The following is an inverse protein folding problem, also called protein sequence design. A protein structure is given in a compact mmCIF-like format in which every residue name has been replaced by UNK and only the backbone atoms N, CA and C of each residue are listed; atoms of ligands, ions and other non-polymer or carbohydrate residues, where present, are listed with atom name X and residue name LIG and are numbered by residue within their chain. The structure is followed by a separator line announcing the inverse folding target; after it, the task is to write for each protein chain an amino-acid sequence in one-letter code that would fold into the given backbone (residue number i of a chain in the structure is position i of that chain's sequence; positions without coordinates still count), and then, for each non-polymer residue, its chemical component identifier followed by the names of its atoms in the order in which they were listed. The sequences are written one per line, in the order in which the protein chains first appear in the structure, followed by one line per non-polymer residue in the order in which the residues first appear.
data_IF_177132808505
#
_entry.id   IF_177132808505
#
_cell.length_a   1.000
_cell.length_b   1.000
_cell.length_c   1.000
_cell.angle_alpha   90.00
_cell.angle_beta   90.00
_cell.angle_gamma   90.00
#
_symmetry.space_group_name_H-M   'P 1'
#
loop_
_entity.id
_entity.type
_entity.pdbx_description
1 polymer ?
#
# COMPACT_ATOMS: atom_id res chain seq x y z
N UNK A 1 71.58 -51.36 -10.18
CA UNK A 1 70.54 -51.23 -11.35
C UNK A 1 68.74 -50.74 -11.30
N UNK A 2 68.54 -50.03 -12.47
CA UNK A 2 67.59 -48.71 -12.00
C UNK A 2 66.34 -49.37 -12.01
N UNK A 3 65.48 -49.15 -11.34
CA UNK A 3 63.97 -49.32 -11.47
C UNK A 3 63.25 -48.08 -11.75
N UNK A 4 63.12 -47.60 -13.00
CA UNK A 4 61.81 -46.19 -12.64
C UNK A 4 60.68 -46.37 -12.46
N UNK A 5 60.32 -45.69 -11.32
CA UNK A 5 58.75 -45.46 -11.08
C UNK A 5 57.98 -44.47 -11.54
N UNK A 6 57.19 -44.93 -12.07
CA UNK A 6 56.47 -43.54 -13.36
C UNK A 6 55.20 -43.36 -12.25
N UNK A 7 54.63 -41.98 -12.04
CA UNK A 7 54.20 -41.45 -11.41
C UNK A 7 53.10 -41.19 -12.05
N UNK A 8 51.73 -42.03 -12.41
CA UNK A 8 50.56 -41.57 -12.64
C UNK A 8 49.83 -39.94 -11.80
N UNK A 9 49.82 -38.96 -12.48
CA UNK A 9 49.00 -37.96 -11.94
C UNK A 9 47.69 -37.91 -12.61
N UNK A 10 46.76 -38.10 -11.58
CA UNK A 10 45.34 -38.41 -11.30
C UNK A 10 44.90 -36.98 -11.88
N UNK A 11 44.80 -36.54 -12.78
CA UNK A 11 43.97 -34.90 -12.72
C UNK A 11 42.52 -35.03 -12.36
N UNK A 12 41.99 -34.66 -10.74
CA UNK A 12 40.97 -34.52 -10.86
C UNK A 12 40.18 -33.26 -11.38
N UNK A 13 39.58 -33.78 -11.91
CA UNK A 13 38.57 -32.56 -12.50
C UNK A 13 37.22 -32.42 -11.61
N UNK A 14 37.63 -31.04 -10.92
CA UNK A 14 36.51 -30.49 -9.98
C UNK A 14 35.94 -29.86 -10.93
N UNK A 15 34.59 -30.07 -11.07
CA UNK A 15 33.71 -29.57 -11.89
C UNK A 15 32.80 -28.62 -11.00
N UNK A 16 32.98 -27.30 -10.83
CA UNK A 16 33.08 -26.12 -10.14
C UNK A 16 31.15 -26.02 -11.06
N UNK A 17 30.45 -26.77 -10.70
CA UNK A 17 28.32 -26.13 -10.81
C UNK A 17 28.55 -25.46 -10.12
N UNK A 18 28.88 -24.12 -10.62
CA UNK A 18 28.25 -23.12 -10.68
C UNK A 18 26.66 -22.69 -10.20
N UNK A 19 26.05 -22.24 -8.84
CA UNK A 19 25.03 -22.49 -8.44
C UNK A 19 24.51 -21.07 -8.56
N UNK A 20 24.09 -20.72 -9.87
CA UNK A 20 23.42 -19.34 -10.12
C UNK A 20 22.24 -19.57 -9.25
N UNK A 21 22.29 -18.85 -7.94
CA UNK A 21 21.31 -18.01 -7.13
C UNK A 21 20.76 -17.10 -7.83
N UNK A 22 19.45 -17.16 -9.08
CA UNK A 22 18.76 -16.32 -9.22
C UNK A 22 18.35 -15.46 -8.04
N UNK A 23 19.02 -14.85 -7.48
CA UNK A 23 18.44 -13.76 -6.55
C UNK A 23 17.35 -13.14 -7.64
N UNK A 24 15.94 -13.52 -7.62
CA UNK A 24 14.73 -12.62 -8.14
C UNK A 24 15.13 -11.16 -7.21
N UNK A 25 15.62 -10.16 -7.65
CA UNK A 25 15.47 -9.13 -7.22
C UNK A 25 14.07 -8.94 -6.70
N UNK A 26 13.17 -8.30 -5.84
CA UNK A 26 12.11 -8.01 -6.39
C UNK A 26 12.22 -6.27 -6.59
N UNK A 27 11.52 -6.16 -7.92
CA UNK A 27 11.89 -5.74 -9.02
C UNK A 27 11.24 -3.97 -8.37
N UNK A 28 11.73 -3.03 -7.91
CA UNK A 28 10.84 -1.62 -7.56
C UNK A 28 9.80 -1.23 -8.46
N UNK A 29 9.19 -1.02 -7.79
CA UNK A 29 7.64 -0.61 -8.71
C UNK A 29 8.32 0.71 -9.41
N UNK A 30 7.58 0.88 -10.82
CA UNK A 30 7.70 2.23 -11.77
C UNK A 30 6.51 2.89 -11.97
N UNK A 31 6.77 3.99 -12.54
CA UNK A 31 5.70 4.71 -13.58
C UNK A 31 4.58 3.78 -13.91
N UNK A 32 5.38 3.01 -15.14
CA UNK A 32 4.69 2.25 -15.81
C UNK A 32 3.91 1.42 -15.14
N UNK A 33 4.07 0.64 -14.04
CA UNK A 33 3.18 0.18 -12.95
C UNK A 33 2.08 0.65 -12.25
N UNK A 34 2.06 1.88 -12.07
CA UNK A 34 1.04 2.69 -11.96
C UNK A 34 0.70 2.92 -12.83
N UNK A 35 0.45 3.35 -14.16
CA UNK A 35 -0.37 3.33 -15.16
C UNK A 35 -1.32 2.13 -15.48
N UNK A 36 -0.57 0.83 -14.92
CA UNK A 36 -0.90 -0.83 -15.76
C UNK A 36 -1.82 -0.66 -14.35
N UNK A 37 -1.69 -0.47 -13.37
CA UNK A 37 -2.41 -0.61 -11.85
C UNK A 37 -3.97 -0.06 -12.23
N UNK A 38 -3.95 1.40 -12.46
CA UNK A 38 -5.16 2.26 -13.12
C UNK A 38 -5.94 1.81 -14.26
N UNK A 39 -5.24 0.77 -15.25
CA UNK A 39 -5.57 0.63 -16.36
C UNK A 39 -6.66 -0.91 -15.78
N UNK A 40 -6.02 -1.76 -14.88
CA UNK A 40 -6.71 -3.10 -14.45
C UNK A 40 -7.50 -2.24 -13.76
N UNK A 41 -7.69 -1.73 -12.68
CA UNK A 41 -8.43 -1.20 -11.88
C UNK A 41 -9.72 -0.74 -12.13
N UNK A 42 -9.59 0.28 -13.34
CA UNK A 42 -10.43 0.30 -13.98
C UNK A 42 -11.78 0.24 -14.93
N UNK A 43 -10.96 -1.70 -14.77
CA UNK A 43 -12.08 -2.80 -15.06
C UNK A 43 -12.87 -3.49 -14.09
N UNK A 44 -12.38 -3.18 -13.17
CA UNK A 44 -13.22 -3.60 -11.92
C UNK A 44 -14.03 -2.48 -10.99
N UNK A 45 -13.81 -0.84 -11.26
CA UNK A 45 -14.53 0.43 -10.89
C UNK A 45 -14.63 0.79 -12.30
N UNK A 46 -16.00 0.60 -12.84
CA UNK A 46 -15.81 1.51 -14.16
C UNK A 46 -16.36 2.94 -13.61
N UNK A 47 -16.23 4.28 -14.83
CA UNK A 47 -15.82 5.37 -14.62
C UNK A 47 -14.73 5.67 -14.21
N UNK A 48 -13.65 5.07 -12.92
CA UNK A 48 -12.30 5.67 -12.05
C UNK A 48 -11.84 6.55 -13.05
N UNK A 49 -11.87 8.03 -12.50
CA UNK A 49 -11.43 8.79 -12.59
C UNK A 49 -10.02 9.15 -11.88
N UNK A 50 -8.76 8.88 -11.69
CA UNK A 50 -7.64 9.10 -10.85
C UNK A 50 -6.46 9.78 -11.71
N UNK A 51 -5.65 10.72 -11.21
CA UNK A 51 -4.82 11.42 -11.59
C UNK A 51 -3.58 10.51 -10.50
N UNK A 52 -2.62 10.40 -10.63
CA UNK A 52 -1.48 10.26 -10.14
C UNK A 52 0.09 11.02 -10.12
N UNK A 53 0.27 11.65 -8.94
CA UNK A 53 1.15 12.96 -8.83
C UNK A 53 2.23 11.88 -8.19
N UNK A 54 3.60 12.27 -8.24
CA UNK A 54 4.82 11.75 -7.56
C UNK A 54 5.50 12.78 -7.02
N UNK A 55 5.63 12.89 -5.50
CA UNK A 55 5.91 14.43 -4.88
C UNK A 55 6.24 13.82 -4.02
N UNK A 56 7.72 14.38 -3.23
CA UNK A 56 8.24 14.26 -1.97
C UNK A 56 7.52 14.63 -0.83
N UNK A 57 6.70 13.96 -0.42
CA UNK A 57 5.22 14.03 0.99
C UNK A 57 5.55 13.50 2.30
N UNK A 58 5.24 13.67 3.39
CA UNK A 58 5.50 13.13 4.82
C UNK A 58 4.97 12.07 4.88
N UNK A 59 3.56 11.73 4.13
CA UNK A 59 2.61 10.65 3.59
C UNK A 59 3.38 9.68 3.12
N UNK A 60 2.87 8.51 2.92
CA UNK A 60 3.51 7.53 2.04
C UNK A 60 2.35 7.44 0.45
N UNK A 61 1.05 7.70 0.49
CA UNK A 61 0.37 8.35 -0.15
C UNK A 61 -0.45 8.63 0.45
N UNK A 62 -1.62 9.13 -0.69
CA UNK A 62 -2.88 9.88 0.22
C UNK A 62 -3.72 10.38 -0.89
N UNK A 63 -5.07 10.27 -0.96
CA UNK A 63 -6.26 10.74 -2.43
C UNK A 63 -6.97 12.34 -1.93
N UNK A 64 -6.86 12.85 -2.72
CA UNK A 64 -7.85 14.30 -2.27
C UNK A 64 -8.46 14.58 -3.55
N UNK A 65 -9.65 14.48 -3.17
CA UNK A 65 -10.87 14.94 -4.20
C UNK A 65 -10.79 15.94 -5.33
N UNK A 66 -11.08 15.73 -6.43
CA UNK A 66 -11.37 16.95 -7.55
C UNK A 66 -12.74 17.15 -8.08
N UNK A 67 -12.92 17.69 -8.46
CA UNK A 67 -14.11 18.54 -9.03
C UNK A 67 -14.08 17.28 -10.25
N UNK A 68 -13.79 16.91 -11.18
CA UNK A 68 -13.85 15.74 -11.91
C UNK A 68 -12.89 14.47 -11.69
N UNK A 69 -12.82 13.91 -10.54
CA UNK A 69 -12.09 12.61 -9.27
C UNK A 69 -11.32 12.73 -8.87
N UNK A 70 -10.18 12.26 -8.28
CA UNK A 70 -9.30 12.53 -7.71
C UNK A 70 -8.05 12.36 -8.10
N UNK A 71 -7.34 12.97 -6.90
CA UNK A 71 -5.94 12.81 -7.13
C UNK A 71 -5.12 12.61 -6.34
N UNK A 72 -4.32 10.94 -6.27
CA UNK A 72 -3.33 10.22 -5.74
C UNK A 72 -2.05 11.00 -5.54
N UNK A 73 -1.71 11.56 -4.83
CA UNK A 73 -0.72 11.64 -4.04
C UNK A 73 0.71 11.05 -3.25
N UNK A 74 1.86 10.78 -4.32
CA UNK A 74 2.30 9.24 -4.03
C UNK A 74 3.68 9.50 -3.79
N UNK A 75 4.52 9.15 -2.43
CA UNK A 75 5.96 9.61 -2.01
C UNK A 75 6.78 8.49 -3.56
N UNK A 76 7.77 9.48 -4.09
CA UNK A 76 8.93 8.34 -4.66
C UNK A 76 9.44 7.07 -4.32
N UNK A 77 9.98 7.74 -2.65
CA UNK A 77 10.29 6.68 -1.86
C UNK A 77 9.59 5.40 -1.76
N UNK A 78 8.74 5.40 -1.35
CA UNK A 78 7.44 5.04 -0.90
C UNK A 78 6.67 3.39 -2.50
N UNK A 79 6.63 4.48 -3.64
CA UNK A 79 6.42 3.63 -4.56
C UNK A 79 8.13 2.98 -5.10
N UNK A 80 9.49 3.50 -5.25
CA UNK A 80 10.07 2.76 -4.97
C UNK A 80 10.74 1.16 -3.71
N UNK A 81 9.90 1.21 -2.89
CA UNK A 81 9.50 0.05 -1.77
C UNK A 81 8.59 -1.07 -2.02
N UNK A 82 7.74 -0.73 -3.31
CA UNK A 82 6.46 -1.47 -3.88
C UNK A 82 7.00 -2.40 -4.64
N UNK A 83 6.22 -3.23 -5.02
CA UNK A 83 6.46 -4.14 -6.10
C UNK A 83 4.83 -3.77 -6.72
N UNK A 84 4.58 -4.18 -8.01
CA UNK A 84 3.40 -3.90 -9.00
C UNK A 84 2.02 -4.31 -8.15
N UNK A 85 2.43 -5.80 -7.04
CA UNK A 85 1.49 -5.80 -6.93
C UNK A 85 0.73 -5.06 -5.89
N UNK A 86 1.90 -4.52 -5.14
CA UNK A 86 1.77 -3.48 -3.84
C UNK A 86 1.21 -2.19 -4.79
N UNK A 87 1.66 -1.80 -5.50
CA UNK A 87 1.38 -0.39 -6.01
C UNK A 87 -0.14 -0.85 -6.28
N UNK A 88 -0.66 -1.68 -7.05
CA UNK A 88 -1.84 -2.11 -7.77
C UNK A 88 -2.94 -1.92 -5.94
N UNK A 89 -2.76 -2.58 -5.29
CA UNK A 89 -3.65 -2.55 -3.73
C UNK A 89 -3.26 -1.49 -3.17
N UNK A 90 -2.39 -0.39 -3.24
CA UNK A 90 -2.14 0.86 -2.96
C UNK A 90 -3.44 1.58 -3.33
N UNK A 91 -3.39 1.56 -4.78
CA UNK A 91 -4.45 2.61 -5.82
C UNK A 91 -5.33 2.46 -5.36
N UNK A 92 -6.30 0.76 -5.25
CA UNK A 92 -6.86 0.71 -4.74
C UNK A 92 -8.09 0.92 -3.39
N UNK A 93 -6.84 1.04 -2.50
CA UNK A 93 -7.11 1.50 -1.44
C UNK A 93 -7.22 2.77 -1.25
N UNK A 94 -6.58 3.23 -2.03
CA UNK A 94 -6.47 5.47 -1.67
C UNK A 94 -7.86 5.59 -2.83
N UNK A 95 -8.07 5.16 -3.95
CA UNK A 95 -9.06 5.39 -4.48
C UNK A 95 -10.41 4.98 -3.80
N UNK A 96 -10.15 3.17 -3.00
CA UNK A 96 -11.89 3.22 -2.39
C UNK A 96 -12.04 4.34 -1.25
N UNK A 97 -11.30 5.15 -0.53
CA UNK A 97 -11.04 6.49 -0.03
C UNK A 97 -12.31 7.48 -0.55
N UNK A 98 -11.66 7.41 -1.75
CA UNK A 98 -12.80 8.30 -2.52
C UNK A 98 -14.34 7.86 -2.81
N UNK A 99 -14.33 6.47 -3.41
CA UNK A 99 -15.73 5.94 -3.44
C UNK A 99 -16.12 5.63 -2.86
N UNK A 100 -16.24 5.43 -1.37
CA UNK A 100 -16.67 5.53 -0.10
C UNK A 100 -16.88 6.83 0.45
N UNK A 101 -16.37 7.70 -0.24
CA UNK A 101 -16.71 9.14 0.36
C UNK A 101 -16.34 9.33 1.72
N UNK A 102 -15.06 8.60 2.00
CA UNK A 102 -14.75 8.94 3.21
C UNK A 102 -14.13 10.35 4.25
N UNK A 103 -13.89 11.40 2.95
CA UNK A 103 -12.96 12.64 3.85
C UNK A 103 -14.48 13.04 4.17
N UNK A 104 -15.34 13.07 3.09
CA UNK A 104 -17.00 14.01 3.00
C UNK A 104 -17.20 13.22 4.91
N UNK A 105 -17.60 12.15 4.68
CA UNK A 105 -18.40 11.53 5.69
C UNK A 105 -17.35 11.90 7.27
N UNK A 106 -16.36 12.04 7.39
CA UNK A 106 -15.14 12.49 8.30
C UNK A 106 -15.38 14.32 8.46
N UNK A 107 -15.64 14.74 7.39
CA UNK A 107 -15.87 16.35 7.63
C UNK A 107 -17.00 16.34 8.25
N UNK A 108 -18.31 15.80 7.84
CA UNK A 108 -19.45 15.68 8.37
C UNK A 108 -19.69 15.86 9.85
N UNK A 109 -18.84 14.40 10.34
CA UNK A 109 -18.87 14.08 11.46
C UNK A 109 -17.57 14.78 12.30
N UNK A 110 -16.87 15.28 11.94
CA UNK A 110 -16.27 16.53 12.95
C UNK A 110 -17.30 17.58 12.92
N UNK A 111 -17.64 18.58 11.98
CA UNK A 111 -18.82 19.56 11.95
C UNK A 111 -20.15 19.10 13.65
N UNK A 112 -20.38 18.01 13.08
CA UNK A 112 -21.47 17.51 14.11
C UNK A 112 -20.56 17.29 15.62
N UNK A 113 -19.44 16.62 15.51
CA UNK A 113 -18.93 16.95 16.95
C UNK A 113 -18.37 17.97 17.43
N UNK A 114 -18.40 19.55 16.67
CA UNK A 114 -17.46 20.27 17.69
C UNK A 114 -18.75 21.47 17.39
N UNK A 115 -19.82 21.10 16.87
CA UNK A 115 -20.91 22.26 16.63
C UNK A 115 -20.49 23.15 15.49
N UNK A 116 -19.78 23.06 14.60
CA UNK A 116 -19.19 24.41 13.87
C UNK A 116 -19.45 23.77 12.10
N UNK A 117 -19.86 25.00 11.32
CA UNK A 117 -20.54 25.24 10.31
C UNK A 117 -19.65 24.39 8.74
N UNK A 118 -18.43 24.51 9.36
CA UNK A 118 -17.43 24.10 8.26
C UNK A 118 -16.59 22.76 8.72
N UNK A 119 -16.41 22.15 7.99
CA UNK A 119 -15.00 21.34 8.39
C UNK A 119 -14.07 21.09 9.25
N UNK A 120 -13.11 22.76 8.31
CA UNK A 120 -12.05 23.20 8.58
C UNK A 120 -11.66 23.73 10.44
N UNK A 121 -13.03 24.75 10.38
CA UNK A 121 -13.36 25.06 11.65
C UNK A 121 -13.54 24.00 12.69
N UNK A 122 -14.36 22.87 12.27
CA UNK A 122 -14.43 21.81 13.60
C UNK A 122 -13.24 20.99 13.41
N UNK A 123 -12.53 20.66 12.83
CA UNK A 123 -11.35 20.29 12.89
C UNK A 123 -10.15 20.50 13.87
N UNK A 124 -10.25 22.18 13.53
CA UNK A 124 -8.97 23.07 14.78
C UNK A 124 -9.99 23.30 15.49
N UNK A 125 -11.28 22.90 16.16
CA UNK A 125 -12.14 22.83 17.60
C UNK A 125 -11.53 21.57 17.60
N UNK A 126 -11.37 20.42 17.53
CA UNK A 126 -11.68 19.28 17.74
C UNK A 126 -10.28 19.06 18.09
N UNK A 127 -8.87 19.60 17.62
CA UNK A 127 -7.65 19.54 18.10
C UNK A 127 -7.20 19.68 19.48
N UNK A 128 -7.94 20.79 19.81
CA UNK A 128 -7.77 20.53 21.21
C UNK A 128 -8.64 20.06 21.99
N UNK A 129 -8.86 18.72 21.47
CA UNK A 129 -9.95 18.47 22.50
C UNK A 129 -10.25 16.75 22.17
N UNK A 130 -8.63 16.00 23.16
CA UNK A 130 -8.41 14.61 22.89
C UNK A 130 -9.39 13.63 22.84
N UNK A 131 -10.28 14.05 23.77
CA UNK A 131 -11.62 12.95 23.81
C UNK A 131 -12.63 12.91 22.22
N UNK A 132 -12.58 13.86 21.61
CA UNK A 132 -13.75 13.83 20.52
C UNK A 132 -12.65 13.47 19.62
N UNK A 133 -11.18 14.06 19.27
CA UNK A 133 -10.65 13.72 18.34
C UNK A 133 -10.69 12.02 18.28
N UNK A 134 -10.04 11.44 19.22
CA UNK A 134 -10.02 9.92 19.39
C UNK A 134 -11.55 9.38 19.06
N UNK A 135 -12.85 9.89 19.32
CA UNK A 135 -14.22 9.47 17.67
C UNK A 135 -13.66 9.81 16.59
N UNK A 136 -12.90 10.46 16.11
CA UNK A 136 -12.92 10.91 14.55
C UNK A 136 -11.72 9.61 14.12
N UNK A 137 -10.86 9.48 15.35
CA UNK A 137 -9.86 8.37 14.87
C UNK A 137 -9.99 7.09 14.64
N UNK A 138 -11.07 7.00 16.01
CA UNK A 138 -11.83 5.57 15.55
C UNK A 138 -13.05 5.75 14.45
N UNK A 139 -13.32 6.37 13.89
CA UNK A 139 -13.83 6.40 12.63
C UNK A 139 -13.44 6.12 11.69
N UNK A 140 -12.21 6.99 11.74
CA UNK A 140 -10.76 6.90 10.28
C UNK A 140 -10.55 5.29 10.54
N UNK A 141 -9.93 4.78 11.44
CA UNK A 141 -9.36 3.39 11.95
C UNK A 141 -10.64 2.38 10.39
N UNK A 142 -11.78 2.54 11.09
CA UNK A 142 -12.90 1.71 10.22
C UNK A 142 -12.77 2.20 9.07
N UNK A 143 -12.73 3.06 8.39
CA UNK A 143 -12.83 4.32 7.18
C UNK A 143 -11.35 2.92 6.46
N UNK A 144 -10.26 2.67 7.09
CA UNK A 144 -9.04 2.60 6.59
C UNK A 144 -9.39 0.47 6.37
N UNK A 145 -10.24 0.39 6.99
CA UNK A 145 -10.90 -1.42 6.98
C UNK A 145 -11.61 -1.66 6.30
N UNK A 146 -12.53 -0.41 5.96
CA UNK A 146 -13.74 -0.19 4.36
C UNK A 146 -12.90 -0.15 3.46
N UNK A 147 -11.65 0.41 3.43
CA UNK A 147 -11.00 0.76 2.18
C UNK A 147 -10.06 -0.57 1.63
N UNK A 148 -9.76 -1.09 2.76
CA UNK A 148 -8.43 -2.41 2.67
C UNK A 148 -9.75 -3.88 2.22
N UNK A 149 -11.21 -3.86 2.25
CA UNK A 149 -12.14 -4.67 2.05
C UNK A 149 -12.69 -4.02 0.42
N UNK A 150 -12.92 -3.15 0.31
CA UNK A 150 -12.81 -2.42 -0.91
C UNK A 150 -11.87 -2.87 -1.95
N UNK A 151 -10.68 -2.56 -1.85
CA UNK A 151 -9.68 -2.70 -2.47
C UNK A 151 -9.44 -4.24 -2.74
N UNK A 152 -9.91 -5.33 -1.69
CA UNK A 152 -9.86 -6.80 -1.84
C UNK A 152 -10.90 -7.46 -2.92
N UNK A 153 -12.20 -6.83 -2.52
CA UNK A 153 -13.13 -7.26 -3.46
C UNK A 153 -12.79 -6.90 -4.80
N UNK A 154 -12.06 -5.50 -5.42
CA UNK A 154 -12.04 -5.13 -6.85
C UNK A 154 -11.00 -6.36 -7.05
N UNK A 155 -9.98 -6.29 -6.25
CA UNK A 155 -8.83 -6.96 -6.75
C UNK A 155 -9.14 -8.33 -7.15
N UNK A 156 -10.26 -9.38 -6.32
CA UNK A 156 -10.51 -10.83 -6.64
C UNK A 156 -11.74 -10.58 -7.55
N UNK A 157 -12.30 -9.17 -7.98
CA UNK A 157 -13.18 -9.39 -9.08
C UNK A 157 -12.51 -9.79 -10.63
N UNK A 158 -11.37 -9.34 -10.45
CA UNK A 158 -9.79 -9.00 -11.28
C UNK A 158 -8.96 -10.53 -11.28
N UNK A 159 -9.67 -11.82 -10.21
CA UNK A 159 -9.14 -12.70 -10.37
C UNK A 159 -7.53 -12.69 -9.36
N UNK A 160 -7.06 -11.43 -8.60
CA UNK A 160 -5.99 -11.24 -8.32
C UNK A 160 -6.12 -11.55 -7.07
N UNK A 161 -5.47 -12.06 -6.42
CA UNK A 161 -5.28 -12.20 -4.77
C UNK A 161 -4.45 -11.58 -4.00
N UNK A 162 -5.41 -10.93 -3.09
CA UNK A 162 -4.56 -9.48 -2.31
C UNK A 162 -3.88 -9.95 -0.73
N UNK A 163 -4.37 -11.31 -0.61
CA UNK A 163 -3.59 -11.28 0.12
C UNK A 163 -2.42 -12.11 -0.15
N UNK A 164 -0.95 -11.55 -0.34
CA UNK A 164 0.09 -11.60 -0.81
C UNK A 164 0.84 -11.29 0.18
N UNK A 165 2.31 -11.41 0.33
CA UNK A 165 3.62 -11.14 1.42
C UNK A 165 3.68 -9.78 0.38
N UNK A 166 3.48 -9.37 -0.82
CA UNK A 166 3.96 -8.11 -1.23
C UNK A 166 2.78 -7.20 -0.96
N UNK A 167 1.49 -7.66 -0.90
CA UNK A 167 0.68 -6.61 -0.68
C UNK A 167 0.56 -6.26 0.81
N UNK A 168 1.05 -7.12 1.61
CA UNK A 168 0.84 -7.32 3.21
C UNK A 168 2.35 -6.07 3.53
N UNK A 169 3.51 -5.98 2.63
CA UNK A 169 4.07 -5.33 2.88
C UNK A 169 3.85 -3.72 2.44
N UNK A 170 3.07 -3.58 1.71
CA UNK A 170 2.45 -2.35 1.11
C UNK A 170 1.91 -1.71 2.56
N UNK A 171 1.33 -2.64 3.10
CA UNK A 171 0.77 -1.82 4.55
C UNK A 171 1.56 -1.88 5.77
N UNK A 172 2.23 -2.77 6.11
CA UNK A 172 2.99 -2.87 6.84
C UNK A 172 4.58 -2.58 7.16
N UNK A 173 5.21 -2.24 5.78
CA UNK A 173 6.39 -1.68 5.39
C UNK A 173 7.32 -0.23 6.05
N UNK A 174 6.90 0.11 6.91
CA UNK A 174 7.80 1.17 7.27
C UNK A 174 6.75 1.70 8.98
N UNK A 175 5.36 0.78 9.52
CA UNK A 175 5.17 1.24 10.54
C UNK A 175 6.04 0.28 12.08
N UNK A 176 6.70 -0.37 11.71
CA UNK A 176 7.65 -1.14 12.62
C UNK A 176 8.68 0.08 13.10
N UNK A 177 8.79 1.14 12.57
CA UNK A 177 9.91 2.32 13.01
C UNK A 177 8.62 3.53 13.13
N UNK A 178 7.78 3.97 12.43
CA UNK A 178 7.12 4.70 13.25
C UNK A 178 6.11 5.08 14.10
N UNK A 179 6.04 6.08 14.88
CA UNK A 179 5.16 6.07 16.09
C UNK A 179 3.62 5.73 14.87
N UNK A 180 2.50 4.64 16.23
CA UNK A 180 1.57 4.13 16.02
C UNK A 180 0.85 5.49 15.59
N UNK A 181 0.15 6.11 14.48
CA UNK A 181 -0.68 6.85 14.03
C UNK A 181 -2.14 6.21 14.21
N UNK A 182 -2.48 7.68 15.37
CA UNK A 182 -3.84 7.05 15.94
C UNK A 182 -4.80 6.98 15.21
N UNK A 183 -4.98 6.98 14.17
CA UNK A 183 -6.08 7.44 12.95
C UNK A 183 -5.45 5.70 11.68
N UNK A 184 -4.75 4.95 12.40
CA UNK A 184 -4.94 4.07 11.08
C UNK A 184 -4.56 2.77 12.11
N UNK A 185 -5.16 1.64 11.80
CA UNK A 185 -5.59 0.23 12.39
C UNK A 185 -4.60 -0.32 12.57
N UNK A 186 -3.88 -1.01 13.28
CA UNK A 186 -2.41 -1.58 13.18
C UNK A 186 -2.49 -2.89 12.27
N UNK A 187 -1.20 -3.06 11.55
CA UNK A 187 -1.28 -4.36 10.82
C UNK A 187 -1.99 -5.26 10.93
N UNK A 188 -2.15 -6.51 12.14
CA UNK A 188 -2.68 -7.20 12.25
C UNK A 188 -4.45 -6.94 11.89
N UNK A 189 -5.15 -6.36 12.33
CA UNK A 189 -6.46 -5.94 11.81
C UNK A 189 -6.53 -5.74 10.11
N UNK A 190 -5.44 -5.28 10.09
CA UNK A 190 -5.22 -4.90 8.33
C UNK A 190 -5.61 -6.06 7.23
N UNK A 191 -4.24 -7.31 7.67
CA UNK A 191 -4.29 -8.41 7.82
C UNK A 191 -5.67 -9.44 7.87
N UNK A 192 -6.46 -9.00 8.88
CA UNK A 192 -7.57 -9.65 8.49
C UNK A 192 -8.64 -9.77 8.06
N UNK A 193 -8.50 -8.61 7.52
CA UNK A 193 -9.45 -7.83 6.40
C UNK A 193 -8.74 -8.39 4.86
N UNK A 194 -7.98 -8.00 4.58
CA UNK A 194 -6.90 -8.95 3.43
C UNK A 194 -7.19 -9.62 3.12
N UNK A 195 -7.08 -10.87 4.11
CA UNK A 195 -6.78 -11.92 4.21
C UNK A 195 -8.33 -12.88 4.56
N UNK A 196 -9.25 -12.22 4.56
CA UNK A 196 -10.37 -12.82 4.93
C UNK A 196 -10.96 -13.97 3.76
N UNK A 197 -11.21 -15.30 3.75
CA UNK A 197 -11.52 -16.22 3.13
C UNK A 197 -12.79 -16.32 2.92
#
# INVERSE_FOLDING_TARGET
MWGAHVRLLRFAWIAHLGFLLFYSGVQAATRTDIDHAIVQLGKAVPNMKLEVELTKTWSRAYVSDRIEGALLTMDPDFLNRLTPDGVLFVIAHEYAHVHLEHQKKLGMKAMELAGMPTPDMAFDAIERNPATMEKLHAMNRQFELDADEAATKWLASLNIVACTEDVLRSIDGADMMMPVVPSHPGYYSRRQVICRK
#
